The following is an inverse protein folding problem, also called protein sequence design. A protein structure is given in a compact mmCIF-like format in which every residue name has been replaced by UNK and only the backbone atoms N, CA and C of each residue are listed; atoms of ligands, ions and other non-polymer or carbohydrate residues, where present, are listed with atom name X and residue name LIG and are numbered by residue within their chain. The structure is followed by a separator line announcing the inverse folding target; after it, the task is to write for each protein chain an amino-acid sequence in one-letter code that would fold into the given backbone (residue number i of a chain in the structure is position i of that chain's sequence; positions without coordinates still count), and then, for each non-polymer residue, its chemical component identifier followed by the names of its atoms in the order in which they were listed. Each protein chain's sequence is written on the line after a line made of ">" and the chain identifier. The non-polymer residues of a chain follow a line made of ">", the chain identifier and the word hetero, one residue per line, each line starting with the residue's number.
data_IF_300707401977
#
_entry.id   IF_300707401977
#
_cell.length_a   1.000
_cell.length_b   1.000
_cell.length_c   1.000
_cell.angle_alpha   90.00
_cell.angle_beta   90.00
_cell.angle_gamma   90.00
#
_symmetry.space_group_name_H-M   'P 1'
#
loop_
_entity.id
_entity.type
_entity.pdbx_description
1 polymer ?
#
# COMPACT_ATOMS: atom_id res chain seq x y z
N UNK A 1 39.57 -51.80 -49.27
CA UNK A 1 40.08 -51.15 -48.81
C UNK A 1 39.33 -49.84 -48.50
N UNK A 2 39.44 -48.92 -48.08
CA UNK A 2 39.99 -48.12 -46.59
C UNK A 2 38.77 -48.04 -45.30
N UNK A 3 39.19 -48.03 -44.63
CA UNK A 3 38.53 -48.20 -43.33
C UNK A 3 38.18 -46.90 -42.53
N UNK A 4 36.45 -46.50 -41.66
CA UNK A 4 36.33 -46.21 -41.28
C UNK A 4 37.19 -45.90 -39.87
N UNK A 5 37.18 -44.98 -39.38
CA UNK A 5 37.65 -44.32 -38.09
C UNK A 5 36.95 -43.20 -37.75
N UNK A 6 36.20 -44.20 -36.29
CA UNK A 6 35.47 -43.40 -35.38
C UNK A 6 36.40 -42.45 -34.58
N UNK A 7 35.62 -41.02 -34.29
CA UNK A 7 36.55 -39.58 -34.10
C UNK A 7 36.11 -39.85 -32.85
N UNK A 8 36.43 -39.55 -32.04
CA UNK A 8 36.19 -39.32 -29.99
C UNK A 8 35.54 -38.16 -30.32
N UNK A 9 34.74 -38.13 -28.44
CA UNK A 9 34.26 -36.90 -28.13
C UNK A 9 35.28 -36.02 -27.24
N UNK A 10 35.77 -35.23 -27.23
CA UNK A 10 37.04 -35.09 -26.30
C UNK A 10 38.45 -33.82 -26.72
N UNK A 11 37.34 -32.47 -27.43
CA UNK A 11 38.31 -31.58 -28.28
C UNK A 11 37.98 -30.08 -27.38
N UNK A 12 38.84 -29.57 -26.52
CA UNK A 12 39.12 -28.35 -26.30
C UNK A 12 39.58 -27.35 -27.14
N UNK A 13 38.03 -27.27 -27.99
CA UNK A 13 38.46 -26.00 -29.27
C UNK A 13 37.57 -25.36 -29.29
N UNK A 14 37.91 -23.81 -29.80
CA UNK A 14 37.33 -22.77 -30.30
C UNK A 14 36.03 -23.35 -30.79
N UNK A 15 36.25 -24.10 -32.07
CA UNK A 15 35.14 -24.47 -33.00
C UNK A 15 33.63 -25.32 -31.83
N UNK A 16 33.90 -25.80 -31.17
CA UNK A 16 33.23 -26.74 -30.03
C UNK A 16 32.52 -25.39 -29.19
N UNK A 17 32.82 -24.72 -28.76
CA UNK A 17 32.52 -23.03 -27.82
C UNK A 17 31.61 -22.60 -28.56
N UNK A 18 32.15 -22.59 -30.05
CA UNK A 18 31.09 -21.70 -30.99
C UNK A 18 29.60 -22.68 -31.13
N UNK A 19 29.93 -23.74 -31.58
CA UNK A 19 28.66 -24.76 -31.63
C UNK A 19 27.94 -24.58 -30.44
N UNK A 20 28.17 -24.49 -29.06
CA UNK A 20 27.39 -24.90 -27.64
C UNK A 20 26.63 -23.27 -27.81
N UNK A 21 27.30 -22.22 -27.93
CA UNK A 21 26.59 -20.70 -28.06
C UNK A 21 25.62 -20.78 -29.03
N UNK A 22 26.05 -21.40 -30.27
CA UNK A 22 25.00 -21.05 -31.60
C UNK A 22 23.74 -21.72 -31.14
N UNK A 23 23.84 -23.42 -30.12
CA UNK A 23 22.73 -24.09 -29.81
C UNK A 23 21.93 -23.42 -28.74
N UNK A 24 23.11 -22.87 -27.88
CA UNK A 24 22.01 -21.77 -26.55
C UNK A 24 21.45 -20.39 -27.29
N UNK A 25 21.84 -19.79 -27.94
CA UNK A 25 21.20 -18.85 -28.97
C UNK A 25 19.94 -18.91 -29.32
N UNK A 26 19.86 -20.63 -30.16
CA UNK A 26 19.12 -21.07 -31.14
C UNK A 26 17.86 -21.23 -29.83
N UNK A 27 18.12 -21.78 -28.65
CA UNK A 27 17.62 -22.27 -27.86
C UNK A 27 16.73 -21.10 -27.06
N UNK A 28 17.12 -19.88 -26.24
CA UNK A 28 17.03 -18.82 -25.63
C UNK A 28 15.87 -17.82 -26.94
N UNK A 29 16.43 -18.35 -27.84
CA UNK A 29 15.75 -17.93 -29.42
C UNK A 29 14.16 -18.22 -29.52
N UNK A 30 13.96 -19.73 -29.05
CA UNK A 30 12.77 -20.84 -29.42
C UNK A 30 12.07 -20.70 -28.33
N UNK A 31 12.60 -19.92 -26.94
CA UNK A 31 12.24 -19.87 -25.62
C UNK A 31 11.10 -18.83 -25.64
N UNK A 32 12.28 -17.93 -26.01
CA UNK A 32 11.56 -16.60 -26.19
C UNK A 32 10.22 -15.84 -27.21
N UNK A 33 10.52 -16.87 -28.07
CA UNK A 33 9.58 -17.14 -28.88
C UNK A 33 8.42 -17.78 -28.59
N UNK A 34 8.38 -18.79 -27.94
CA UNK A 34 7.43 -19.61 -27.56
C UNK A 34 6.87 -19.21 -26.11
N UNK A 35 7.18 -17.85 -25.34
CA UNK A 35 6.89 -17.01 -24.49
C UNK A 35 5.71 -16.04 -25.05
N UNK A 36 5.99 -15.34 -26.39
CA UNK A 36 4.98 -14.42 -26.96
C UNK A 36 4.33 -14.70 -27.62
N UNK A 37 4.51 -16.47 -27.81
CA UNK A 37 2.93 -17.04 -28.44
C UNK A 37 2.24 -17.44 -27.25
N UNK A 38 2.12 -17.99 -26.15
CA UNK A 38 1.86 -17.68 -24.75
C UNK A 38 1.34 -17.17 -24.61
N UNK A 39 1.51 -15.57 -24.43
CA UNK A 39 1.35 -14.45 -23.87
C UNK A 39 -0.12 -13.67 -24.68
N UNK A 40 0.35 -14.15 -26.30
CA UNK A 40 -0.75 -14.48 -27.08
C UNK A 40 -2.15 -14.30 -27.46
N UNK A 41 -2.33 -15.52 -25.88
CA UNK A 41 -3.88 -16.28 -25.59
C UNK A 41 -4.57 -15.73 -24.58
N UNK A 42 -3.43 -15.31 -23.92
CA UNK A 42 -4.06 -14.34 -22.62
C UNK A 42 -5.84 -13.47 -23.23
N UNK A 43 -6.57 -13.37 -22.21
CA UNK A 43 -7.31 -12.57 -22.64
C UNK A 43 -6.74 -10.90 -22.47
N UNK A 44 -7.36 -9.79 -23.21
CA UNK A 44 -6.29 -8.41 -23.04
C UNK A 44 -6.47 -7.97 -21.75
N UNK A 45 -7.17 -7.91 -20.97
CA UNK A 45 -7.30 -7.63 -19.80
C UNK A 45 -6.00 -8.05 -18.82
N UNK A 46 -5.48 -9.40 -19.17
CA UNK A 46 -4.20 -10.23 -17.97
C UNK A 46 -2.79 -9.95 -18.96
N UNK A 47 -2.82 -9.38 -19.97
CA UNK A 47 -1.72 -8.76 -20.15
C UNK A 47 -1.50 -7.37 -20.17
N UNK A 48 -2.68 -6.71 -20.24
CA UNK A 48 -2.81 -4.82 -19.61
C UNK A 48 -1.88 -5.40 -18.11
N UNK A 49 -1.93 -5.89 -17.61
CA UNK A 49 -2.24 -6.23 -15.89
C UNK A 49 -0.69 -6.53 -15.96
N UNK A 50 -0.10 -7.69 -16.60
CA UNK A 50 1.22 -7.54 -16.34
C UNK A 50 2.13 -6.26 -17.07
N UNK A 51 1.66 -5.99 -17.83
CA UNK A 51 2.87 -4.67 -18.39
C UNK A 51 2.29 -3.81 -17.52
N UNK A 52 1.50 -3.25 -16.99
CA UNK A 52 1.70 -2.27 -15.51
C UNK A 52 2.47 -2.74 -14.41
N UNK A 53 2.41 -3.72 -14.04
CA UNK A 53 3.06 -4.30 -13.12
C UNK A 53 4.52 -4.38 -13.18
N UNK A 54 4.56 -4.81 -14.76
CA UNK A 54 6.03 -4.58 -15.36
C UNK A 54 6.62 -2.80 -15.67
N UNK A 55 5.74 -2.34 -15.36
CA UNK A 55 5.86 -0.56 -15.83
C UNK A 55 5.72 0.06 -14.31
N UNK A 56 5.23 -0.51 -13.42
CA UNK A 56 5.09 -0.39 -11.88
C UNK A 56 6.63 -0.74 -11.37
N UNK A 57 7.43 -1.73 -11.95
CA UNK A 57 8.32 -2.21 -11.38
C UNK A 57 9.30 -1.60 -12.15
N UNK A 58 9.14 -0.55 -13.03
CA UNK A 58 10.57 0.19 -13.90
C UNK A 58 10.21 1.64 -13.38
N UNK A 59 9.12 2.32 -12.97
CA UNK A 59 8.98 3.38 -11.91
C UNK A 59 8.93 3.11 -10.89
N UNK A 60 10.12 3.56 -10.35
CA UNK A 60 10.22 3.07 -8.56
C UNK A 60 8.76 3.78 -7.82
N UNK A 61 7.89 3.21 -8.14
CA UNK A 61 6.59 4.49 -7.43
C UNK A 61 6.25 3.49 -5.93
N UNK A 62 6.33 4.25 -5.20
CA UNK A 62 5.72 3.51 -4.07
C UNK A 62 4.54 3.55 -3.82
N UNK A 63 3.94 2.03 -3.78
CA UNK A 63 2.45 1.67 -3.68
C UNK A 63 2.98 0.97 -2.26
N UNK A 64 2.12 1.10 -0.77
CA UNK A 64 2.38 0.47 0.35
C UNK A 64 1.61 -0.82 0.60
N UNK A 65 1.00 -1.25 -0.35
CA UNK A 65 -0.01 -2.61 -0.46
C UNK A 65 0.14 -3.02 -1.90
N UNK A 66 -0.24 -4.99 -1.96
CA UNK A 66 -0.06 -6.06 -2.42
C UNK A 66 -1.49 -5.63 -3.13
N UNK A 67 -1.83 -6.74 -4.04
CA UNK A 67 -2.89 -7.09 -4.74
C UNK A 67 -3.67 -7.45 -3.99
N UNK A 68 -3.49 -8.43 -3.18
CA UNK A 68 -4.18 -9.76 -2.19
C UNK A 68 -4.89 -9.16 -0.90
N UNK A 69 -3.83 -7.82 -0.27
CA UNK A 69 -4.47 -6.98 0.82
C UNK A 69 -5.56 -5.88 0.58
N UNK A 70 -6.06 -6.51 1.99
CA UNK A 70 -7.56 -5.51 2.23
C UNK A 70 -7.31 -4.20 2.72
N UNK A 71 -7.51 -3.36 1.76
CA UNK A 71 -7.25 -2.05 1.94
C UNK A 71 -9.10 -1.18 2.26
N UNK A 72 -8.95 -0.06 3.47
CA UNK A 72 -10.16 0.75 3.22
C UNK A 72 -9.24 2.39 3.03
N UNK A 73 -10.08 2.65 1.84
CA UNK A 73 -9.88 4.29 1.70
C UNK A 73 -10.83 5.12 2.40
N UNK A 74 -10.11 5.98 3.31
CA UNK A 74 -10.91 7.07 4.17
C UNK A 74 -11.05 8.58 3.00
N UNK A 75 -12.27 8.62 3.17
CA UNK A 75 -12.29 10.46 3.01
C UNK A 75 -12.29 10.54 1.38
N UNK A 76 -12.75 9.49 0.11
CA UNK A 76 -12.68 9.68 -1.23
C UNK A 76 -13.30 10.22 -1.63
N UNK A 77 -12.99 11.24 -2.67
CA UNK A 77 -14.11 12.86 -3.20
C UNK A 77 -15.21 12.24 -3.94
N UNK A 78 -13.91 12.52 -5.42
CA UNK A 78 -15.05 11.99 -6.59
C UNK A 78 -14.16 10.85 -6.90
N UNK A 79 -13.45 10.03 -6.67
CA UNK A 79 -13.62 8.45 -6.35
C UNK A 79 -12.38 8.32 -7.47
N UNK A 80 -11.20 8.98 -8.20
CA UNK A 80 -10.80 9.13 -9.21
C UNK A 80 -9.22 7.81 -8.70
N UNK A 81 -9.07 8.23 -7.22
CA UNK A 81 -7.97 7.53 -6.91
C UNK A 81 -8.32 5.65 -6.74
N UNK A 82 -10.19 5.56 -6.01
CA UNK A 82 -10.25 4.52 -5.89
C UNK A 82 -10.16 3.32 -7.07
N UNK A 83 -10.70 4.28 -8.60
CA UNK A 83 -11.14 3.63 -9.72
C UNK A 83 -9.84 3.55 -10.44
N UNK A 84 -8.63 4.44 -10.46
CA UNK A 84 -7.27 4.32 -11.06
C UNK A 84 -6.45 3.08 -9.77
N UNK A 85 -6.51 2.74 -8.62
CA UNK A 85 -6.31 1.42 -8.20
C UNK A 85 -6.55 0.11 -9.02
N UNK A 86 -7.89 -0.08 -8.79
CA UNK A 86 -8.60 -0.75 -9.80
C UNK A 86 -8.33 -1.36 -10.93
N UNK A 87 -8.43 -0.41 -11.75
CA UNK A 87 -8.12 -0.37 -13.24
C UNK A 87 -6.76 -0.81 -13.46
N UNK A 88 -5.92 -0.11 -12.77
CA UNK A 88 -4.30 0.12 -12.93
C UNK A 88 -4.22 -1.93 -12.10
N UNK A 89 -4.94 -2.35 -11.83
CA UNK A 89 -4.68 -3.86 -11.24
C UNK A 89 -4.16 -3.92 -9.81
N UNK A 90 -3.82 -2.58 -9.17
CA UNK A 90 -3.25 -2.86 -8.08
C UNK A 90 -3.46 -3.12 -6.79
N UNK A 91 -4.92 -3.60 -6.69
CA UNK A 91 -5.98 -4.17 -5.75
C UNK A 91 -7.13 -4.70 -6.30
N UNK A 92 -7.36 -5.95 -5.77
CA UNK A 92 -8.28 -6.59 -6.16
C UNK A 92 -9.94 -5.94 -5.40
N UNK A 93 -10.78 -5.73 -6.20
CA UNK A 93 -11.62 -5.29 -5.92
C UNK A 93 -12.04 -5.84 -4.90
N UNK A 94 -12.27 -6.66 -4.57
CA UNK A 94 -13.15 -7.79 -3.42
C UNK A 94 -12.04 -7.18 -2.36
N UNK A 95 -11.37 -6.43 -2.18
CA UNK A 95 -10.72 -6.72 -1.29
C UNK A 95 -10.27 -5.25 -1.05
N UNK A 96 -11.36 -4.12 -1.94
CA UNK A 96 -11.34 -3.17 -1.68
C UNK A 96 -12.99 -2.47 -0.98
N UNK A 97 -12.23 -1.42 0.09
CA UNK A 97 -13.65 -0.87 0.49
C UNK A 97 -13.29 0.77 0.48
N UNK A 98 -14.15 1.41 -0.03
CA UNK A 98 -14.73 2.99 -0.71
C UNK A 98 -14.86 3.56 0.87
N UNK A 99 -14.84 4.35 1.71
CA UNK A 99 -15.79 5.92 2.17
C UNK A 99 -15.64 7.21 1.91
N UNK A 100 -16.75 7.95 2.08
CA UNK A 100 -16.43 9.43 2.07
C UNK A 100 -17.40 10.21 3.03
N UNK A 101 -17.03 10.98 3.38
CA UNK A 101 -17.52 11.71 4.15
C UNK A 101 -18.83 12.58 3.83
N UNK A 102 -18.66 12.89 2.44
CA UNK A 102 -20.43 13.93 1.82
C UNK A 102 -21.09 12.55 2.20
N UNK A 103 -22.40 12.76 2.20
CA UNK A 103 -24.01 12.63 2.82
C UNK A 103 -24.32 11.49 1.55
N UNK A 104 -23.81 11.28 0.37
CA UNK A 104 -24.70 10.82 -0.34
C UNK A 104 -23.93 10.72 -2.04
N UNK A 105 -24.85 9.89 -2.82
CA UNK A 105 -24.40 10.32 -4.34
C UNK A 105 -24.85 11.25 -5.15
N UNK A 106 -25.86 12.04 -4.36
CA UNK A 106 -26.54 13.09 -4.89
C UNK A 106 -25.50 14.18 -4.52
N UNK A 107 -24.99 14.39 -3.31
CA UNK A 107 -24.13 15.32 -2.99
C UNK A 107 -22.52 15.47 -3.52
N UNK A 108 -22.24 14.42 -3.94
CA UNK A 108 -20.99 13.92 -4.64
C UNK A 108 -21.41 14.29 -6.24
N UNK A 109 -22.28 13.91 -6.66
CA UNK A 109 -22.91 14.58 -8.03
C UNK A 109 -23.72 15.61 -8.32
N UNK A 110 -23.34 16.57 -7.44
CA UNK A 110 -23.61 17.95 -7.42
C UNK A 110 -22.32 18.50 -7.09
N UNK A 111 -21.14 17.74 -6.26
CA UNK A 111 -19.62 18.79 -6.45
C UNK A 111 -18.83 18.05 -7.52
N UNK A 112 -19.02 16.83 -7.97
CA UNK A 112 -18.57 16.43 -8.99
C UNK A 112 -19.08 16.12 -10.42
N UNK A 113 -19.60 16.65 -10.68
CA UNK A 113 -21.21 16.17 -12.16
C UNK A 113 -20.32 15.34 -13.48
N UNK A 114 -18.79 15.66 -13.25
CA UNK A 114 -18.45 15.16 -14.61
C UNK A 114 -17.76 13.86 -14.35
N UNK A 115 -17.21 14.03 -13.01
CA UNK A 115 -16.47 12.82 -12.75
C UNK A 115 -17.08 11.35 -11.78
N UNK A 116 -17.65 12.07 -10.83
CA UNK A 116 -18.34 11.44 -9.70
C UNK A 116 -19.19 10.37 -10.68
N UNK A 117 -19.90 10.51 -11.54
CA UNK A 117 -21.45 9.80 -11.92
C UNK A 117 -20.73 8.79 -12.17
N UNK A 118 -19.88 8.62 -13.54
CA UNK A 118 -19.07 7.28 -14.14
C UNK A 118 -18.30 6.56 -13.34
N UNK A 119 -17.18 7.48 -12.19
CA UNK A 119 -16.46 6.32 -11.49
C UNK A 119 -17.20 5.54 -10.61
N UNK A 120 -18.24 6.02 -10.09
CA UNK A 120 -19.11 5.68 -9.24
C UNK A 120 -20.07 4.73 -9.55
N UNK A 121 -20.26 4.64 -11.08
CA UNK A 121 -20.78 3.52 -12.15
C UNK A 121 -19.97 1.99 -11.81
N UNK A 122 -18.70 2.86 -12.50
CA UNK A 122 -17.91 2.05 -12.76
C UNK A 122 -17.48 1.01 -11.40
N UNK A 123 -17.08 1.62 -10.45
CA UNK A 123 -17.04 0.96 -9.39
C UNK A 123 -18.05 0.20 -8.70
N UNK A 124 -19.18 0.46 -8.61
CA UNK A 124 -20.62 -0.33 -7.97
C UNK A 124 -20.74 -1.14 -9.25
N UNK A 125 -20.98 -0.67 -10.02
CA UNK A 125 -22.02 -1.88 -11.06
C UNK A 125 -21.10 -2.91 -11.79
N UNK A 126 -19.52 -2.56 -12.22
CA UNK A 126 -18.49 -3.33 -12.94
C UNK A 126 -17.80 -3.77 -11.82
N UNK A 127 -17.11 -3.78 -10.96
CA UNK A 127 -16.41 -3.98 -9.93
C UNK A 127 -17.00 -4.05 -8.76
N UNK A 128 -18.04 -3.86 -8.49
CA UNK A 128 -18.77 -4.39 -7.40
C UNK A 128 -18.01 -4.37 -5.88
N UNK A 129 -17.65 -2.93 -5.75
CA UNK A 129 -17.05 -2.37 -4.81
C UNK A 129 -17.97 -2.14 -3.86
N UNK A 130 -17.47 -2.44 -2.67
CA UNK A 130 -18.10 -1.55 -1.29
C UNK A 130 -18.03 -0.07 -1.10
N UNK A 131 -18.94 0.66 -0.83
CA UNK A 131 -18.84 2.08 -0.92
C UNK A 131 -19.58 2.55 0.01
N UNK A 132 -18.99 3.14 1.07
CA UNK A 132 -19.84 3.71 2.51
C UNK A 132 -19.71 5.26 2.33
N UNK A 133 -21.04 5.75 2.80
CA UNK A 133 -21.31 7.35 2.73
C UNK A 133 -21.78 8.31 4.43
N UNK A 134 -20.98 9.36 4.46
CA UNK A 134 -21.17 9.71 6.10
C UNK A 134 -20.18 9.20 6.63
N UNK A 135 -18.97 8.79 6.79
CA UNK A 135 -18.00 8.20 7.09
C UNK A 135 -17.24 9.45 7.67
N UNK A 136 -16.88 9.30 9.18
CA UNK A 136 -15.86 10.75 10.06
C UNK A 136 -14.23 9.63 10.10
N UNK A 137 -13.67 10.08 9.64
CA UNK A 137 -12.17 9.64 9.19
C UNK A 137 -11.84 9.64 10.77
N UNK A 138 -12.71 10.79 12.03
CA UNK A 138 -11.92 10.21 13.57
C UNK A 138 -13.08 9.99 14.50
N UNK A 139 -14.31 9.29 13.64
CA UNK A 139 -14.38 8.28 14.55
C UNK A 139 -15.03 6.91 13.50
N UNK A 140 -14.60 6.56 12.55
CA UNK A 140 -15.03 5.20 11.81
C UNK A 140 -15.84 4.02 12.65
N UNK A 141 -15.41 3.97 13.65
CA UNK A 141 -16.19 2.21 14.23
C UNK A 141 -18.26 2.90 14.80
N UNK A 142 -17.92 4.49 14.93
CA UNK A 142 -19.45 4.69 15.13
C UNK A 142 -20.04 4.90 13.80
N UNK A 143 -19.38 5.30 12.93
CA UNK A 143 -20.71 5.82 11.64
C UNK A 143 -20.30 4.71 10.90
N UNK A 144 -19.44 3.89 10.70
CA UNK A 144 -19.58 2.84 10.20
C UNK A 144 -21.12 1.81 10.42
N UNK A 145 -20.74 2.08 12.12
CA UNK A 145 -22.40 1.57 12.51
C UNK A 145 -21.87 -0.18 12.94
N UNK A 146 -20.14 -0.22 13.38
CA UNK A 146 -19.35 -1.50 13.19
C UNK A 146 -19.37 -1.78 14.69
N UNK A 147 -19.11 -3.00 14.88
CA UNK A 147 -19.01 -3.59 16.10
C UNK A 147 -17.89 -4.93 16.21
N UNK A 148 -17.11 -5.76 17.06
CA UNK A 148 -16.82 -6.68 16.81
C UNK A 148 -17.12 -8.14 16.22
N UNK A 149 -18.66 -7.86 16.10
CA UNK A 149 -19.43 -9.06 15.57
C UNK A 149 -20.01 -9.25 14.95
N UNK A 150 -19.99 -7.79 14.16
CA UNK A 150 -20.58 -7.73 12.78
C UNK A 150 -20.04 -6.92 11.96
N UNK A 151 -18.11 -6.33 12.08
CA UNK A 151 -17.88 -5.76 11.30
C UNK A 151 -17.15 -6.37 9.81
N UNK A 152 -16.63 -7.62 10.07
CA UNK A 152 -16.77 -8.65 8.56
C UNK A 152 -18.29 -8.22 7.49
N UNK A 153 -19.08 -8.84 8.21
CA UNK A 153 -20.63 -8.85 7.61
C UNK A 153 -21.06 -7.48 6.89
N UNK A 154 -20.88 -6.43 7.85
CA UNK A 154 -20.82 -4.61 7.39
C UNK A 154 -19.91 -4.26 5.99
N UNK A 155 -18.48 -4.38 6.41
CA UNK A 155 -17.75 -4.06 5.52
C UNK A 155 -17.27 -5.04 4.55
N UNK A 156 -18.10 -6.34 4.57
CA UNK A 156 -17.76 -7.53 3.38
C UNK A 156 -16.30 -7.95 3.04
N UNK A 157 -15.74 -7.53 4.58
CA UNK A 157 -14.26 -8.26 4.44
C UNK A 157 -13.55 -8.55 5.76
N UNK A 158 -13.01 -9.85 5.87
CA UNK A 158 -12.22 -10.35 6.45
C UNK A 158 -11.72 -10.33 7.67
N UNK A 159 -10.93 -9.21 7.08
CA UNK A 159 -10.40 -8.34 7.50
C UNK A 159 -9.17 -7.00 7.24
N UNK A 160 -8.73 -5.99 7.51
CA UNK A 160 -8.13 -4.89 6.84
C UNK A 160 -6.47 -5.38 7.13
N UNK A 161 -5.79 -4.62 6.17
CA UNK A 161 -4.31 -4.95 6.10
C UNK A 161 -3.60 -2.93 6.11
N UNK A 162 -4.59 -2.65 5.51
CA UNK A 162 -4.28 -0.98 5.42
C UNK A 162 -5.69 0.24 5.19
N UNK A 163 -5.37 0.92 6.23
CA UNK A 163 -6.54 1.74 6.24
C UNK A 163 -5.92 3.35 5.79
N UNK A 164 -6.35 3.78 3.99
CA UNK A 164 -5.22 5.06 3.58
C UNK A 164 -6.33 6.18 3.64
N UNK A 165 -5.79 7.57 3.92
CA UNK A 165 -6.42 8.90 4.06
C UNK A 165 -5.12 9.69 3.18
N UNK A 166 -6.04 10.10 2.06
CA UNK A 166 -4.84 10.81 1.61
C UNK A 166 -5.50 12.29 1.25
N UNK A 167 -4.26 13.00 1.21
CA UNK A 167 -4.45 14.73 1.35
C UNK A 167 -5.83 15.25 2.20
N UNK A 168 -5.89 14.47 3.47
CA UNK A 168 -6.88 14.88 4.51
C UNK A 168 -7.32 16.52 4.33
N UNK A 169 -8.57 17.19 4.43
CA UNK A 169 -8.54 18.32 4.65
C UNK A 169 -9.95 18.71 5.72
N UNK A 170 -9.94 20.04 6.38
CA UNK A 170 -11.00 20.16 7.51
C UNK A 170 -12.50 20.75 6.94
N UNK A 171 -12.24 21.06 5.46
CA UNK A 171 -13.04 22.16 5.05
C UNK A 171 -13.73 23.00 5.23
N UNK A 172 -12.92 23.99 6.55
CA UNK A 172 -13.19 24.80 6.79
C UNK A 172 -12.49 26.20 6.26
N UNK A 173 -12.27 26.14 5.27
CA UNK A 173 -11.77 26.95 4.94
C UNK A 173 -10.71 28.50 5.55
N UNK A 174 -10.52 28.23 6.55
CA UNK A 174 -9.25 29.03 7.45
C UNK A 174 -8.52 29.59 7.41
N UNK A 175 -8.33 30.70 7.02
CA UNK A 175 -7.18 31.99 6.53
C UNK A 175 -6.50 31.73 7.46
N UNK A 176 -6.29 31.99 9.03
CA UNK A 176 -5.16 31.69 9.96
C UNK A 176 -4.52 30.77 9.62
N UNK A 177 -3.39 30.73 9.59
CA UNK A 177 -2.63 29.38 9.28
C UNK A 177 -2.12 28.39 10.43
N UNK A 178 -2.15 29.11 11.43
CA UNK A 178 -1.72 28.20 13.34
C UNK A 178 -2.94 27.97 13.76
N UNK A 179 -4.37 28.53 12.92
CA UNK A 179 -5.57 27.68 13.31
C UNK A 179 -5.65 26.11 12.38
N UNK A 180 -5.24 26.55 10.70
CA UNK A 180 -5.16 25.91 10.40
C UNK A 180 -4.49 24.38 10.53
N UNK A 181 -3.10 25.01 10.85
CA UNK A 181 -2.31 23.55 11.58
C UNK A 181 -3.05 23.16 12.67
N UNK A 182 -3.57 23.34 13.62
CA UNK A 182 -4.09 23.01 14.54
C UNK A 182 -5.25 22.12 14.43
N UNK A 183 -6.44 22.81 13.79
CA UNK A 183 -7.23 21.53 13.17
C UNK A 183 -6.72 20.65 12.40
N UNK A 184 -5.92 20.58 11.61
CA UNK A 184 -5.24 19.57 10.65
C UNK A 184 -4.47 18.76 11.94
N UNK A 185 -3.86 19.06 12.63
CA UNK A 185 -3.46 17.92 13.96
C UNK A 185 -4.66 17.11 14.49
N UNK A 186 -5.32 17.98 14.92
CA UNK A 186 -6.80 17.25 15.83
C UNK A 186 -7.27 16.27 14.66
N UNK A 187 -7.40 16.68 13.43
CA UNK A 187 -8.10 15.58 12.18
C UNK A 187 -7.19 14.64 12.27
N UNK A 188 -5.42 14.78 12.14
CA UNK A 188 -4.96 13.62 11.82
C UNK A 188 -4.83 12.80 12.98
N UNK A 189 -4.58 13.24 14.36
CA UNK A 189 -4.58 12.22 15.74
C UNK A 189 -5.87 11.44 15.38
N UNK A 190 -6.92 12.35 15.54
CA UNK A 190 -8.62 11.90 15.80
C UNK A 190 -8.85 10.61 14.31
N UNK A 191 -7.95 10.70 13.58
CA UNK A 191 -8.09 9.98 12.51
C UNK A 191 -7.13 8.28 12.77
N UNK A 192 -5.93 8.60 13.28
CA UNK A 192 -5.12 7.58 13.83
C UNK A 192 -5.49 6.46 14.87
N UNK A 193 -6.43 7.53 16.15
CA UNK A 193 -7.12 6.74 16.72
C UNK A 193 -8.27 6.21 16.55
N UNK A 194 -8.87 6.79 15.54
CA UNK A 194 -10.46 5.74 14.81
C UNK A 194 -9.40 4.66 13.80
N UNK A 195 -8.48 4.88 13.53
CA UNK A 195 -8.10 3.34 12.83
C UNK A 195 -7.63 2.32 13.95
N UNK A 196 -6.65 2.71 14.79
CA UNK A 196 -6.14 1.70 15.85
C UNK A 196 -7.73 1.20 16.15
N UNK A 197 -8.74 2.15 16.68
CA UNK A 197 -9.71 1.32 17.10
C UNK A 197 -10.78 0.07 16.36
N UNK A 198 -10.78 0.85 14.91
CA UNK A 198 -11.07 -0.46 14.10
C UNK A 198 -10.29 -1.87 13.96
N UNK A 199 -9.21 -1.52 13.90
CA UNK A 199 -8.51 -2.55 13.78
C UNK A 199 -8.11 -3.34 15.11
N UNK A 200 -8.32 -2.72 16.88
CA UNK A 200 -8.78 -3.61 17.36
C UNK A 200 -10.18 -4.60 17.31
N UNK A 201 -11.01 -3.57 16.61
CA UNK A 201 -12.40 -4.40 17.11
C UNK A 201 -12.12 -5.62 15.67
N UNK A 202 -11.30 -5.43 14.36
CA UNK A 202 -10.94 -6.74 13.65
C UNK A 202 -10.35 -8.02 14.31
N UNK A 203 -9.36 -7.50 14.90
CA UNK A 203 -8.94 -8.83 16.18
C UNK A 203 -9.34 -9.28 17.10
N UNK A 204 -10.77 -8.46 17.81
CA UNK A 204 -11.37 -9.06 18.83
C UNK A 204 -12.74 -9.82 17.61
N UNK A 205 -13.46 -9.52 16.88
CA UNK A 205 -13.78 -10.86 15.65
C UNK A 205 -13.24 -11.97 15.53
N UNK A 206 -11.83 -11.93 15.43
CA UNK A 206 -11.07 -13.33 14.71
C UNK A 206 -11.18 -13.61 15.52
N UNK A 207 -10.63 -13.29 17.04
CA UNK A 207 -10.50 -13.91 18.53
C UNK A 207 -11.61 -14.71 18.96
N UNK A 208 -13.44 -13.75 18.68
CA UNK A 208 -14.22 -14.61 19.07
C UNK A 208 -14.44 -15.45 18.58
N UNK A 209 -14.33 -15.68 16.90
CA UNK A 209 -14.47 -17.28 16.02
C UNK A 209 -13.62 -17.81 16.66
N UNK A 210 -12.46 -18.14 16.77
CA UNK A 210 -11.05 -18.74 16.95
C UNK A 210 -12.05 -19.46 18.61
N UNK A 211 -12.42 -19.00 19.43
CA UNK A 211 -12.96 -19.63 20.54
C UNK A 211 -14.12 -20.20 20.41
N UNK A 212 -14.77 -20.24 19.33
CA UNK A 212 -16.31 -21.10 19.23
C UNK A 212 -16.23 -22.25 18.54
N UNK A 213 -14.80 -22.51 17.82
CA UNK A 213 -14.14 -23.76 17.37
C UNK A 213 -13.44 -24.41 18.11
N UNK A 214 -14.01 -25.60 19.16
CA UNK A 214 -13.67 -26.59 19.64
C UNK A 214 -12.67 -27.73 18.87
N UNK A 215 -11.51 -27.27 17.88
CA UNK A 215 -10.80 -28.08 17.46
C UNK A 215 -9.51 -27.66 18.53
N UNK A 216 -9.34 -28.10 19.58
CA UNK A 216 -8.06 -28.04 19.46
C UNK A 216 -6.84 -28.84 18.82
N UNK A 217 -6.63 -27.64 17.46
CA UNK A 217 -5.77 -27.99 16.63
C UNK A 217 -4.12 -26.97 17.28
N UNK A 218 -3.51 -27.66 17.76
CA UNK A 218 -2.01 -27.08 18.27
C UNK A 218 -1.82 -26.38 16.81
N UNK A 219 -2.35 -25.13 15.97
CA UNK A 219 -1.93 -24.47 15.40
C UNK A 219 -0.61 -23.48 15.68
N UNK A 220 0.54 -23.75 15.52
CA UNK A 220 1.60 -22.64 15.52
C UNK A 220 0.74 -21.67 14.82
N UNK A 221 -0.38 -20.87 15.17
CA UNK A 221 -0.99 -19.54 14.25
C UNK A 221 0.00 -18.49 14.59
N UNK A 222 0.95 -18.22 13.85
CA UNK A 222 1.14 -17.19 13.12
C UNK A 222 0.12 -16.35 13.48
N UNK A 223 0.51 -15.80 14.77
CA UNK A 223 -0.57 -14.99 15.31
C UNK A 223 -0.20 -13.52 14.46
N UNK A 224 -1.75 -13.88 13.51
CA UNK A 224 -2.07 -12.86 12.03
C UNK A 224 -2.82 -11.46 13.34
N UNK A 225 -2.49 -11.05 14.43
CA UNK A 225 -2.43 -9.87 14.93
C UNK A 225 -2.10 -8.85 13.43
N UNK A 226 -3.18 -8.47 13.23
CA UNK A 226 -3.69 -7.43 12.10
C UNK A 226 -2.65 -6.27 12.59
N UNK A 227 -1.34 -6.24 12.52
CA UNK A 227 -0.76 -4.87 13.02
C UNK A 227 -1.48 -3.79 11.95
N UNK A 228 -1.65 -2.61 12.64
CA UNK A 228 -2.30 -1.57 12.29
C UNK A 228 -1.21 -1.34 11.19
N UNK A 229 -1.45 -1.13 10.08
CA UNK A 229 -0.68 -0.33 8.82
C UNK A 229 -1.70 0.92 8.46
N UNK A 230 -1.18 1.91 9.19
CA UNK A 230 -2.35 3.66 8.70
C UNK A 230 -1.50 4.18 7.83
N UNK A 231 -2.12 4.47 6.90
CA UNK A 231 -1.44 5.41 5.49
C UNK A 231 -2.11 6.87 5.46
N UNK A 232 -0.82 7.92 5.40
CA UNK A 232 -1.25 9.14 5.58
C UNK A 232 -0.36 9.59 4.15
N UNK A 233 -1.25 10.11 3.29
CA UNK A 233 -0.59 11.22 2.14
C UNK A 233 -0.83 12.36 2.76
N UNK A 234 0.55 13.15 2.44
CA UNK A 234 0.27 14.60 2.50
C UNK A 234 1.14 15.39 1.52
N UNK A 235 0.84 16.52 1.10
CA UNK A 235 1.95 17.62 0.58
C UNK A 235 3.28 17.71 0.88
N UNK A 236 4.24 18.26 0.13
CA UNK A 236 5.46 18.72 0.76
C UNK A 236 5.36 20.08 1.43
N UNK A 237 6.11 20.75 2.06
CA UNK A 237 6.52 22.05 2.61
C UNK A 237 4.94 22.55 3.50
N UNK A 238 5.09 23.84 4.31
CA UNK A 238 4.07 24.33 4.75
C UNK A 238 2.70 24.71 3.54
N UNK A 239 1.48 24.38 4.54
CA UNK A 239 1.57 24.13 6.11
C UNK A 239 1.71 22.70 6.78
N UNK A 240 1.81 21.78 5.42
CA UNK A 240 1.79 20.62 6.10
C UNK A 240 3.09 19.95 6.70
N UNK A 241 3.81 20.29 6.67
CA UNK A 241 5.04 19.99 7.31
C UNK A 241 4.79 20.42 9.11
N UNK A 242 4.19 21.68 9.28
CA UNK A 242 3.89 22.07 10.72
C UNK A 242 2.50 20.85 11.56
N UNK A 243 1.86 20.32 10.21
CA UNK A 243 0.92 19.29 11.12
C UNK A 243 2.07 18.25 11.89
N UNK A 244 3.41 17.88 12.15
CA UNK A 244 4.17 17.27 12.40
C UNK A 244 3.62 15.79 12.59
N UNK A 245 3.51 15.14 11.62
CA UNK A 245 2.43 14.11 11.31
C UNK A 245 3.20 12.70 12.30
N UNK A 246 4.57 12.45 12.28
CA UNK A 246 5.28 11.89 12.76
C UNK A 246 5.28 11.96 14.79
N UNK A 247 5.35 13.13 15.09
CA UNK A 247 5.38 13.16 16.36
C UNK A 247 3.65 13.34 17.01
N UNK A 248 2.86 13.52 16.24
CA UNK A 248 1.43 13.08 16.70
C UNK A 248 1.20 11.46 16.58
N UNK A 249 2.05 10.69 15.67
CA UNK A 249 1.60 8.84 15.77
C UNK A 249 1.99 8.63 16.84
N UNK A 250 3.43 9.10 17.39
CA UNK A 250 4.40 8.77 18.70
C UNK A 250 3.09 9.06 19.76
N UNK A 251 2.28 9.51 20.15
CA UNK A 251 1.63 9.98 21.26
C UNK A 251 0.23 8.86 21.11
N UNK A 252 0.20 8.42 19.75
CA UNK A 252 -1.14 7.07 20.07
C UNK A 252 0.42 5.29 20.20
N UNK A 253 1.27 5.70 20.49
CA UNK A 253 2.64 4.40 20.52
C UNK A 253 2.43 4.01 18.44
N UNK A 254 2.53 4.89 17.72
CA UNK A 254 3.22 4.57 16.47
C UNK A 254 4.10 4.55 15.92
N UNK A 255 4.68 4.60 15.09
CA UNK A 255 6.07 4.72 14.44
C UNK A 255 5.72 4.96 12.92
N UNK A 256 6.52 5.78 12.22
CA UNK A 256 6.62 5.48 10.44
C UNK A 256 7.66 4.16 10.74
N UNK A 257 6.81 3.19 9.74
CA UNK A 257 7.79 2.26 9.01
C UNK A 257 8.66 2.42 8.01
N UNK A 258 7.85 3.29 7.01
CA UNK A 258 8.34 3.49 5.43
C UNK A 258 7.62 4.47 5.00
N UNK A 259 8.10 5.17 3.84
CA UNK A 259 7.58 6.30 3.34
C UNK A 259 7.74 6.52 1.91
N UNK A 260 7.28 6.58 1.10
CA UNK A 260 7.82 7.03 -0.41
C UNK A 260 7.32 8.28 -0.78
N UNK A 261 8.02 8.55 -2.11
CA UNK A 261 7.45 9.27 -2.98
C UNK A 261 5.52 9.32 -3.54
N UNK A 262 4.89 10.02 -3.16
CA UNK A 262 3.26 10.18 -3.84
C UNK A 262 3.79 10.25 -5.44
N UNK A 263 3.46 9.57 -6.07
CA UNK A 263 4.34 9.23 -7.57
C UNK A 263 2.86 9.36 -8.56
N UNK A 264 2.35 10.46 -9.01
CA UNK A 264 1.42 11.09 -9.31
C UNK A 264 0.62 10.27 -10.79
N UNK A 265 1.73 9.46 -11.29
CA UNK A 265 1.92 8.74 -12.27
C UNK A 265 1.38 6.99 -12.42
N UNK A 266 1.87 7.13 -11.23
CA UNK A 266 1.77 5.39 -10.61
C UNK A 266 0.04 5.48 -10.56
N UNK A 267 -0.62 6.38 -10.32
CA UNK A 267 -2.12 6.33 -10.53
C UNK A 267 -3.38 7.13 -11.56
N UNK A 268 -2.81 6.49 -12.79
CA UNK A 268 -3.79 6.78 -13.95
C UNK A 268 -4.77 7.16 -13.63
N UNK A 269 -5.30 8.46 -14.31
CA UNK A 269 -6.68 8.78 -13.90
C UNK A 269 -7.11 9.72 -12.39
N UNK A 270 -6.09 9.54 -11.62
CA UNK A 270 -6.50 10.13 -10.28
C UNK A 270 -6.07 11.33 -10.67
N UNK A 271 -7.00 12.49 -10.05
CA UNK A 271 -6.87 13.98 -9.80
C UNK A 271 -7.34 14.45 -8.21
N UNK A 272 -5.94 14.99 -7.66
CA UNK A 272 -6.55 15.70 -6.80
C UNK A 272 -7.43 16.83 -6.30
N UNK A 273 -9.09 16.95 -6.61
CA UNK A 273 -9.96 17.67 -6.72
C UNK A 273 -10.17 18.62 -5.30
N UNK A 274 -10.41 19.59 -5.14
CA UNK A 274 -11.30 20.24 -4.11
C UNK A 274 -12.45 20.03 -3.46
N UNK A 275 -13.39 20.12 -2.61
CA UNK A 275 -14.65 19.94 -1.78
C UNK A 275 -15.51 20.72 -2.06
N UNK A 276 -15.38 21.99 -2.80
CA UNK A 276 -15.78 23.02 -3.03
C UNK A 276 -16.14 23.23 -4.80
N UNK A 277 -16.91 22.21 -5.07
CA UNK A 277 -16.86 22.34 -6.65
C UNK A 277 -15.86 21.54 -7.24
N UNK A 278 -16.01 21.01 -8.33
CA UNK A 278 -15.60 20.30 -9.49
C UNK A 278 -13.84 21.20 -10.13
N UNK A 279 -13.42 22.13 -8.85
CA UNK A 279 -12.39 23.15 -9.32
C UNK A 279 -10.75 22.22 -9.08
N UNK A 280 -10.28 22.35 -9.83
CA UNK A 280 -8.92 22.02 -9.69
C UNK A 280 -8.20 22.89 -8.82
N UNK A 281 -7.31 22.30 -7.61
CA UNK A 281 -6.57 22.94 -6.84
C UNK A 281 -5.65 23.82 -7.19
N UNK A 282 -5.03 25.30 -6.83
CA UNK A 282 -4.68 26.30 -6.98
C UNK A 282 -3.20 25.89 -7.66
N UNK A 283 -2.75 24.88 -7.68
CA UNK A 283 -1.67 24.42 -8.06
C UNK A 283 -1.88 23.17 -9.11
N UNK A 284 -1.90 22.53 -9.57
CA UNK A 284 -1.68 21.17 -10.64
C UNK A 284 -1.43 20.54 -9.57
N UNK A 285 -2.25 19.24 -9.27
CA UNK A 285 -1.85 18.04 -8.35
C UNK A 285 -0.46 17.43 -8.18
N UNK A 286 -0.51 17.24 -9.50
CA UNK A 286 0.80 16.38 -10.28
C UNK A 286 1.88 17.19 -10.28
N UNK A 287 1.89 18.53 -10.03
CA UNK A 287 3.24 19.63 -9.83
C UNK A 287 3.50 19.51 -8.39
N UNK A 288 2.74 19.22 -7.62
CA UNK A 288 3.16 19.24 -6.28
C UNK A 288 3.71 18.04 -5.34
N UNK A 289 5.05 18.30 -4.54
CA UNK A 289 5.77 16.80 -4.00
C UNK A 289 4.54 16.55 -3.32
N UNK A 290 4.46 15.51 -2.91
CA UNK A 290 4.17 14.78 -1.79
C UNK A 290 4.69 13.63 -1.38
N UNK A 291 4.34 12.97 -0.06
CA UNK A 291 4.43 12.09 0.36
C UNK A 291 3.85 10.92 0.88
N UNK A 292 3.75 9.47 0.77
CA UNK A 292 3.01 8.46 1.09
C UNK A 292 3.82 8.35 2.88
N UNK A 293 3.36 8.14 3.74
CA UNK A 293 3.79 7.50 5.26
C UNK A 293 2.72 6.37 5.59
N UNK A 294 3.90 4.70 5.95
CA UNK A 294 3.11 3.88 6.60
C UNK A 294 3.50 4.42 7.83
N UNK A 295 2.38 4.05 8.58
CA UNK A 295 2.53 3.75 10.35
C UNK A 295 2.46 2.21 10.73
N UNK A 296 2.71 1.85 11.99
CA UNK A 296 2.78 0.49 12.73
C UNK A 296 3.19 1.06 13.90
N UNK A 297 2.58 -0.18 14.54
CA UNK A 297 2.89 0.14 16.27
C UNK A 297 4.13 -0.01 16.42
N UNK A 298 3.97 0.85 17.40
CA UNK A 298 6.14 1.27 17.97
C UNK A 298 6.36 -0.44 18.61
N UNK A 299 6.95 -1.20 18.46
CA UNK A 299 7.27 -2.54 19.28
C UNK A 299 8.84 -1.90 20.07
N UNK A 300 8.48 -1.93 21.21
CA UNK A 300 10.19 -1.91 21.93
C UNK A 300 11.34 -3.20 21.65
N UNK A 301 11.72 -2.96 20.87
CA UNK A 301 12.78 -3.85 20.45
C UNK A 301 13.77 -4.33 22.31
N UNK A 302 14.07 -5.81 22.76
CA UNK A 302 14.28 -6.37 23.40
C UNK A 302 16.17 -5.36 23.88
N UNK A 303 15.90 -5.27 24.52
CA UNK A 303 17.92 -4.91 24.83
C UNK A 303 18.45 -6.15 24.76
N UNK A 304 19.26 -6.92 23.52
CA UNK A 304 20.77 -7.46 24.11
C UNK A 304 20.70 -7.13 25.39
N UNK A 305 21.11 -8.26 26.46
CA UNK A 305 22.22 -8.13 27.37
C UNK A 305 23.34 -8.14 26.66
N UNK A 306 24.31 -6.84 26.42
CA UNK A 306 25.39 -6.98 26.12
C UNK A 306 26.10 -8.02 26.88
N UNK A 307 26.92 -8.63 26.63
CA UNK A 307 28.39 -9.27 27.05
C UNK A 307 28.51 -8.24 27.73
N UNK A 308 29.53 -8.11 28.66
CA UNK A 308 30.28 -8.03 29.67
C UNK A 308 31.72 -9.14 29.28
N UNK A 309 32.79 -9.04 28.02
CA UNK A 309 34.03 -9.22 28.05
C UNK A 309 34.52 -8.58 28.27
N UNK A 310 34.87 -8.51 29.74
CA UNK A 310 36.01 -8.94 30.54
C UNK A 310 37.12 -9.50 29.77
N UNK A 311 37.92 -8.80 28.71
CA UNK A 311 39.51 -9.59 29.22
C UNK A 311 40.35 -8.00 29.48
N UNK A 312 40.31 -9.26 30.38
CA UNK A 312 42.21 -8.86 30.74
C UNK A 312 43.15 -9.27 30.09
N UNK A 313 44.13 -8.44 29.23
CA UNK A 313 45.09 -8.98 28.79
C UNK A 313 46.12 -7.85 28.75
N UNK A 314 46.77 -8.14 29.98
CA UNK A 314 48.35 -8.08 30.24
C UNK A 314 49.00 -8.18 29.62
N UNK A 315 49.93 -6.74 28.83
CA UNK A 315 51.31 -7.16 28.28
C UNK A 315 51.88 -5.61 28.77
N UNK A 316 53.25 -6.42 29.49
CA UNK A 316 54.16 -5.18 29.83
C UNK A 316 54.56 -5.16 28.46
N UNK A 317 55.34 -4.01 28.24
CA UNK A 317 56.41 -3.87 27.27
C UNK A 317 57.33 -2.30 27.72
N UNK A 318 58.20 -2.90 28.66
CA UNK A 318 59.29 -2.23 29.13
C UNK A 318 60.81 -2.69 28.38
N UNK A 319 60.91 -1.52 26.83
CA UNK A 319 62.55 -1.39 26.93
C UNK A 319 62.22 -0.12 25.89
N UNK A 320 63.80 0.69 26.61
CA UNK A 320 64.06 1.70 26.10
C UNK A 320 64.57 1.58 24.59
N UNK A 321 65.00 2.81 24.20
CA UNK A 321 66.52 3.20 23.78
C UNK A 321 66.05 4.64 22.98
N UNK A 322 66.84 5.63 23.37
CA UNK A 322 67.46 6.81 22.98
C UNK A 322 66.92 8.22 22.97
#
# INVERSE_FOLDING_TARGET
>A
MGKRLKAKSGGKGLASALLRHQVLDKSQKKAANSEKTKEKHLPKQVRENKEIQQQINETKAFVPFEKDEYIMLIGEGDFSFALSIVKEGLIDPKHLVITSFDNSVKELTLKYPNTFPKYHHELTEIFKVKIFFKIDATNLTKTLKVTGKNITAVLGVPKLDYIIFNFPHTGRGMKDQDRNIRDHQILVLGYFKSCIELFKLFNMHANSFSKTSDLNIVSQTTSFSNEPKIVLSVFDGEPYDSWNIKSLSKTLGLKVEKSGKFTWDAFKGYKHKRTNSEQNTTKVAGERRARMYVFEKFKKQPKGKGSTDDNDDDDDDNNNNS
#
